data_IF_066575853909
#
_entry.id   IF_066575853909
#
_cell.length_a   1.000
_cell.length_b   1.000
_cell.length_c   1.000
_cell.angle_alpha   90.00
_cell.angle_beta   90.00
_cell.angle_gamma   90.00
#
_symmetry.space_group_name_H-M   'P 1'
#
loop_
_entity.id
_entity.type
_entity.pdbx_description
1 polymer ?
#
# COMPACT_ATOMS: atom_id res chain seq x y z
N UNK A 1 -6.43 -0.25 -7.27
CA UNK A 1 -7.64 -0.73 -6.17
C UNK A 1 -9.24 -1.31 -6.55
N UNK A 2 -9.77 -2.02 -5.93
CA UNK A 2 -10.64 -2.51 -6.28
C UNK A 2 -12.24 -2.03 -5.67
N UNK A 3 -13.11 -1.73 -6.64
CA UNK A 3 -14.03 -0.59 -5.87
C UNK A 3 -15.59 -1.23 -6.90
N UNK A 4 -15.93 -1.68 -5.80
CA UNK A 4 -17.17 -1.48 -5.77
C UNK A 4 -18.52 -0.74 -6.21
N UNK A 5 -19.14 -0.44 -6.63
CA UNK A 5 -20.29 0.75 -6.99
C UNK A 5 -21.56 0.23 -6.74
N UNK A 6 -22.67 -0.23 -5.92
CA UNK A 6 -24.29 -0.55 -5.61
C UNK A 6 -24.96 0.55 -5.33
N UNK A 7 -25.96 0.06 -6.68
CA UNK A 7 -27.21 1.08 -6.77
C UNK A 7 -28.02 0.50 -7.62
N UNK A 8 -29.38 0.72 -7.63
CA UNK A 8 -30.33 0.17 -8.51
C UNK A 8 -30.32 0.76 -9.59
N UNK A 9 -30.14 1.92 -9.60
CA UNK A 9 -30.03 3.06 -11.31
C UNK A 9 -29.01 2.26 -11.91
N UNK A 10 -28.87 1.96 -13.27
CA UNK A 10 -27.65 1.73 -13.90
C UNK A 10 -27.00 2.98 -14.20
N UNK A 11 -28.37 4.01 -14.81
CA UNK A 11 -27.66 5.48 -14.82
C UNK A 11 -27.31 6.04 -13.80
N UNK A 12 -27.40 5.66 -12.30
CA UNK A 12 -26.63 6.46 -11.21
C UNK A 12 -24.86 5.26 -11.18
N UNK A 13 -25.06 4.62 -11.85
CA UNK A 13 -24.15 3.44 -11.48
C UNK A 13 -23.04 4.09 -12.48
N UNK A 14 -23.35 4.08 -13.61
CA UNK A 14 -22.54 4.53 -15.50
C UNK A 14 -22.38 6.01 -14.91
N UNK A 15 -22.80 6.82 -14.18
CA UNK A 15 -22.52 8.41 -14.19
C UNK A 15 -21.31 8.34 -12.95
N UNK A 16 -21.67 7.65 -11.63
CA UNK A 16 -20.62 7.38 -10.68
C UNK A 16 -19.51 7.03 -11.42
N UNK A 17 -19.33 5.44 -12.05
CA UNK A 17 -17.82 5.02 -12.91
C UNK A 17 -17.33 5.94 -13.81
N UNK A 18 -18.11 6.80 -14.14
CA UNK A 18 -17.69 7.67 -15.23
C UNK A 18 -16.76 8.98 -14.13
N UNK A 19 -17.50 9.15 -12.99
CA UNK A 19 -16.98 10.37 -12.42
C UNK A 19 -15.20 9.09 -11.34
N UNK A 20 -15.49 8.17 -11.55
CA UNK A 20 -14.44 7.84 -10.34
C UNK A 20 -13.04 7.31 -11.60
N UNK A 21 -13.43 6.98 -12.99
CA UNK A 21 -12.51 6.53 -14.12
C UNK A 21 -11.42 7.97 -14.45
N UNK A 22 -12.29 9.17 -14.02
CA UNK A 22 -11.40 10.54 -14.51
C UNK A 22 -10.57 10.48 -12.86
N UNK A 23 -11.15 10.81 -11.60
CA UNK A 23 -10.54 10.38 -10.42
C UNK A 23 -9.20 9.77 -9.66
N UNK A 24 -9.92 8.35 -10.52
CA UNK A 24 -8.62 7.29 -10.46
C UNK A 24 -8.63 6.07 -11.61
N UNK A 25 -7.75 6.44 -12.72
CA UNK A 25 -8.37 5.39 -13.76
C UNK A 25 -7.88 4.24 -13.34
N UNK A 26 -6.18 4.07 -12.71
CA UNK A 26 -6.04 2.86 -12.27
C UNK A 26 -6.42 1.90 -11.47
N UNK A 27 -7.53 1.67 -11.45
CA UNK A 27 -9.08 1.11 -10.18
C UNK A 27 -9.19 0.15 -11.45
N UNK A 28 -9.67 -1.06 -10.86
CA UNK A 28 -10.60 -2.05 -11.14
C UNK A 28 -12.67 -1.73 -10.75
N UNK A 29 -13.44 -1.14 -11.66
CA UNK A 29 -14.84 -0.82 -11.25
C UNK A 29 -15.91 -2.02 -11.19
N UNK A 30 -16.50 -2.55 -10.03
CA UNK A 30 -17.23 -3.47 -10.31
C UNK A 30 -18.59 -3.10 -9.89
N UNK A 31 -19.75 -3.29 -10.52
CA UNK A 31 -21.10 -3.19 -10.25
C UNK A 31 -22.15 -3.82 -9.96
N UNK A 32 -22.97 -3.79 -8.83
CA UNK A 32 -24.27 -4.47 -8.60
C UNK A 32 -25.38 -3.43 -8.13
N UNK A 33 -26.41 -3.90 -9.06
CA UNK A 33 -27.39 -3.95 -9.05
C UNK A 33 -28.40 -4.23 -8.13
N UNK A 34 -27.86 -5.12 -7.45
CA UNK A 34 -28.58 -5.86 -6.20
C UNK A 34 -28.29 -5.94 -5.22
N UNK A 35 -28.46 -5.90 -3.89
CA UNK A 35 -27.54 -6.79 -2.55
C UNK A 35 -27.09 -7.79 -2.53
N UNK A 36 -27.57 -8.78 -3.27
CA UNK A 36 -27.12 -10.11 -3.23
C UNK A 36 -25.92 -10.06 -4.56
N UNK A 37 -25.88 -9.53 -5.39
CA UNK A 37 -24.91 -9.27 -6.26
C UNK A 37 -23.92 -8.53 -5.54
N UNK A 38 -24.04 -7.70 -4.95
CA UNK A 38 -23.05 -6.89 -3.65
C UNK A 38 -22.34 -7.73 -3.36
N UNK A 39 -22.88 -8.84 -2.00
CA UNK A 39 -22.94 -9.96 -1.22
C UNK A 39 -21.89 -10.69 -2.51
N UNK A 40 -22.21 -11.29 -3.43
CA UNK A 40 -21.93 -12.28 -3.80
C UNK A 40 -20.35 -12.01 -4.44
N UNK A 41 -20.29 -10.34 -5.15
CA UNK A 41 -18.69 -9.97 -5.40
C UNK A 41 -17.90 -9.79 -3.86
N UNK A 42 -18.27 -9.41 -3.25
CA UNK A 42 -17.55 -8.98 -1.69
C UNK A 42 -17.67 -10.78 -0.88
N UNK A 43 -17.99 -11.48 -1.41
CA UNK A 43 -17.63 -13.29 -1.18
C UNK A 43 -16.29 -13.43 -2.40
N UNK A 44 -16.84 -13.27 -3.25
CA UNK A 44 -15.46 -13.84 -4.09
C UNK A 44 -13.71 -13.07 -4.19
N UNK A 45 -13.89 -11.83 -3.55
CA UNK A 45 -12.54 -11.69 -3.12
C UNK A 45 -12.68 -10.19 -2.53
N UNK A 46 -11.34 -9.53 -1.79
CA UNK A 46 -11.62 -8.03 -1.22
C UNK A 46 -11.77 -6.90 -1.97
N UNK A 47 -12.27 -6.16 -1.66
CA UNK A 47 -12.88 -4.69 -2.05
C UNK A 47 -12.14 -3.72 -1.25
N UNK A 48 -11.64 -2.66 -1.90
CA UNK A 48 -10.54 -1.53 -1.17
C UNK A 48 -11.72 -0.06 -0.80
N UNK A 49 -12.61 0.00 -1.86
CA UNK A 49 -14.18 0.27 -1.44
C UNK A 49 -15.48 -0.05 -1.99
N UNK A 50 -16.23 0.69 -1.26
CA UNK A 50 -17.42 0.45 -1.75
C UNK A 50 -18.25 1.45 -1.70
N UNK A 51 -18.76 2.22 -2.33
CA UNK A 51 -19.87 3.10 -2.87
C UNK A 51 -21.53 2.45 -2.82
N UNK A 52 -21.89 3.05 -1.91
CA UNK A 52 -23.61 2.06 -1.86
C UNK A 52 -24.54 3.02 -1.88
N UNK A 53 -25.27 3.00 -2.92
CA UNK A 53 -26.98 3.76 -2.68
C UNK A 53 -27.87 2.76 -1.39
N UNK A 54 -27.80 3.69 -0.08
CA UNK A 54 -28.64 3.18 1.08
C UNK A 54 -30.38 3.35 0.55
N UNK A 55 -30.65 3.27 -0.82
CA UNK A 55 -32.17 3.24 -1.32
C UNK A 55 -31.57 2.16 -2.04
N UNK A 56 -32.31 0.85 -2.20
CA UNK A 56 -32.82 -0.15 -2.83
C UNK A 56 -33.67 -0.91 -2.68
N UNK A 57 -34.76 -1.11 -3.19
CA UNK A 57 -35.86 -1.85 -3.40
C UNK A 57 -35.28 -3.65 -2.77
N UNK A 58 -36.22 -3.93 -1.87
CA UNK A 58 -35.96 -5.35 -0.56
C UNK A 58 -35.02 -5.27 -0.09
N UNK A 59 -33.96 -3.99 0.83
CA UNK A 59 -33.14 -4.08 1.89
C UNK A 59 -33.09 -2.72 2.50
N UNK A 60 -33.07 -2.52 3.63
CA UNK A 60 -32.51 -1.12 3.98
C UNK A 60 -30.85 -1.50 3.60
N UNK A 61 -30.06 0.17 2.93
CA UNK A 61 -29.05 -0.47 2.08
C UNK A 61 -27.84 0.24 3.63
N UNK A 62 -28.41 0.59 5.10
CA UNK A 62 -27.54 0.08 5.92
C UNK A 62 -27.14 -1.33 6.62
N UNK A 63 -28.33 -2.10 6.36
CA UNK A 63 -28.39 -3.44 6.95
C UNK A 63 -27.13 -4.30 5.53
N UNK A 64 -27.36 -3.88 4.26
CA UNK A 64 -26.11 -4.03 3.37
C UNK A 64 -24.74 -3.83 3.99
N UNK A 65 -24.93 -2.20 4.28
CA UNK A 65 -23.40 -2.01 5.46
C UNK A 65 -22.75 -2.76 6.13
N UNK A 66 -23.56 -3.11 7.04
CA UNK A 66 -22.89 -3.63 8.65
C UNK A 66 -22.91 -5.07 7.48
N UNK A 67 -23.57 -5.34 7.46
CA UNK A 67 -23.37 -7.03 6.36
C UNK A 67 -21.89 -7.27 5.62
N UNK A 68 -21.34 -5.97 5.14
CA UNK A 68 -20.09 -5.54 4.42
C UNK A 68 -19.08 -5.30 5.24
N UNK A 69 -19.02 -4.99 6.51
CA UNK A 69 -18.34 -4.93 7.73
C UNK A 69 -18.12 -5.82 8.26
N UNK A 70 -19.23 -6.35 8.84
CA UNK A 70 -18.83 -8.09 9.07
C UNK A 70 -17.88 -8.84 8.31
N UNK A 71 -18.35 -8.85 7.02
CA UNK A 71 -17.83 -9.89 5.96
C UNK A 71 -16.14 -9.72 5.28
N UNK A 72 -15.96 -8.34 5.63
CA UNK A 72 -14.84 -7.54 5.09
C UNK A 72 -14.53 -6.17 5.94
N UNK A 73 -14.37 -6.33 6.78
CA UNK A 73 -13.71 -5.18 8.50
C UNK A 73 -13.10 -4.16 8.10
N UNK A 74 -11.77 -4.26 6.37
CA UNK A 74 -11.20 -3.56 5.88
C UNK A 74 -11.56 -2.68 4.75
N UNK A 75 -12.58 -3.00 4.39
CA UNK A 75 -13.44 -2.27 3.06
C UNK A 75 -14.03 -1.08 3.79
N UNK A 76 -13.19 0.15 2.59
CA UNK A 76 -13.78 1.41 2.96
C UNK A 76 -15.56 1.55 2.32
N UNK A 77 -16.21 1.86 3.06
CA UNK A 77 -17.86 2.28 3.37
C UNK A 77 -17.95 3.69 2.44
N UNK A 78 -18.60 3.59 1.14
CA UNK A 78 -19.06 5.49 1.59
C UNK A 78 -19.99 5.40 0.83
N UNK A 79 -21.30 6.06 1.55
CA UNK A 79 -22.87 6.33 1.64
C UNK A 79 -22.37 7.38 0.79
N UNK A 80 -23.72 6.93 -0.95
CA UNK A 80 -23.71 7.80 -1.79
C UNK A 80 -25.73 7.88 -2.08
N UNK A 81 -26.13 9.14 -1.56
CA UNK A 81 -27.69 9.41 -1.59
C UNK A 81 -27.88 10.52 -2.20
N UNK A 82 -29.26 10.63 -2.24
CA UNK A 82 -29.91 12.01 -2.12
C UNK A 82 -30.20 12.36 -1.32
N UNK A 83 -30.43 11.91 -0.19
CA UNK A 83 -31.18 12.03 1.37
C UNK A 83 -29.99 12.50 2.34
N UNK A 84 -29.85 13.71 2.56
CA UNK A 84 -28.84 14.10 3.61
C UNK A 84 -29.14 13.60 5.24
N UNK A 85 -30.31 13.16 5.42
CA UNK A 85 -31.31 12.85 6.85
C UNK A 85 -30.23 11.52 7.12
N UNK A 86 -29.53 10.77 6.05
CA UNK A 86 -29.38 9.29 6.30
C UNK A 86 -27.42 9.57 7.04
N UNK A 87 -27.15 10.96 7.09
CA UNK A 87 -25.70 11.35 7.45
C UNK A 87 -25.29 10.98 9.05
N UNK A 88 -26.29 11.26 9.64
CA UNK A 88 -26.32 10.56 11.30
C UNK A 88 -26.08 8.76 11.10
N UNK A 89 -26.96 8.30 11.23
CA UNK A 89 -26.98 7.09 10.57
C UNK A 89 -25.67 6.39 10.14
N UNK A 90 -25.43 7.19 9.00
CA UNK A 90 -23.79 6.65 8.37
C UNK A 90 -22.68 7.04 8.95
N UNK A 91 -22.84 7.97 10.02
CA UNK A 91 -21.68 8.08 10.72
C UNK A 91 -21.54 7.38 12.74
N UNK A 92 -23.10 7.26 12.68
CA UNK A 92 -23.09 5.50 13.59
C UNK A 92 -22.61 4.38 13.52
N UNK A 93 -22.72 4.09 12.30
CA UNK A 93 -22.11 2.88 11.65
C UNK A 93 -20.89 2.76 11.27
N UNK A 94 -20.20 3.92 11.73
CA UNK A 94 -18.70 4.39 11.06
C UNK A 94 -18.54 4.04 9.80
N UNK A 95 -19.14 4.73 8.98
CA UNK A 95 -18.66 4.57 7.29
C UNK A 95 -17.51 5.27 6.75
N UNK A 96 -16.96 5.25 5.83
CA UNK A 96 -15.61 5.73 5.66
C UNK A 96 -15.55 7.34 4.83
N UNK A 97 -17.20 7.25 4.30
CA UNK A 97 -17.12 8.55 3.90
C UNK A 97 -18.94 8.37 3.67
N UNK A 98 -19.39 10.09 3.28
CA UNK A 98 -20.75 10.04 2.70
C UNK A 98 -20.65 11.16 1.53
N UNK A 99 -21.55 10.89 0.39
CA UNK A 99 -21.36 11.53 -0.41
C UNK A 99 -23.23 11.48 -0.73
N UNK A 100 -23.22 13.32 -1.08
CA UNK A 100 -24.77 13.97 -2.03
C UNK A 100 -24.85 13.17 -3.42
N UNK A 101 -26.04 13.16 -3.89
CA UNK A 101 -25.98 13.07 -5.43
C UNK A 101 -26.62 14.41 -5.69
N UNK A 102 -26.07 14.88 -6.64
CA UNK A 102 -25.22 14.27 -7.76
C UNK A 102 -23.73 14.60 -7.36
N UNK A 103 -22.79 13.52 -7.31
CA UNK A 103 -21.55 13.14 -6.55
C UNK A 103 -20.98 14.45 -7.77
N UNK A 104 -19.84 15.26 -7.14
CA UNK A 104 -18.92 15.60 -8.48
C UNK A 104 -17.66 14.94 -8.53
N UNK A 105 -16.69 15.49 -9.17
CA UNK A 105 -15.47 15.07 -9.10
C UNK A 105 -14.56 15.41 -8.01
N UNK A 106 -14.81 16.52 -7.64
CA UNK A 106 -13.90 16.93 -6.40
C UNK A 106 -14.22 16.27 -5.09
N UNK A 107 -15.76 15.87 -5.28
CA UNK A 107 -16.27 15.58 -3.89
C UNK A 107 -15.86 13.74 -3.65
N UNK A 108 -15.57 13.41 -4.80
CA UNK A 108 -15.36 11.91 -5.09
C UNK A 108 -13.61 11.86 -5.34
N UNK A 109 -13.27 12.49 -5.27
CA UNK A 109 -11.44 12.57 -5.10
C UNK A 109 -11.40 12.74 -3.22
N UNK A 110 -11.95 13.59 -2.82
CA UNK A 110 -11.95 13.97 -1.57
C UNK A 110 -12.20 12.92 -0.67
N UNK A 111 -13.17 11.73 -0.91
CA UNK A 111 -13.15 10.76 0.15
C UNK A 111 -12.46 10.00 -0.40
N UNK A 112 -11.93 9.25 -1.59
CA UNK A 112 -10.63 8.59 -1.99
C UNK A 112 -9.29 8.92 -1.29
N UNK A 113 -9.15 10.47 -0.92
CA UNK A 113 -8.14 10.85 -0.70
C UNK A 113 -7.74 10.55 1.21
N UNK A 114 -8.80 10.77 1.97
CA UNK A 114 -9.35 10.45 3.17
C UNK A 114 -10.12 8.80 3.69
N UNK A 115 -9.72 8.16 2.69
CA UNK A 115 -9.87 6.55 3.19
C UNK A 115 -9.78 5.74 4.39
N UNK A 116 -10.62 5.42 5.57
CA UNK A 116 -10.09 5.66 6.97
C UNK A 116 -8.75 4.09 6.90
N UNK A 117 -9.14 3.38 5.84
CA UNK A 117 -7.73 2.38 5.39
C UNK A 117 -7.35 3.05 4.30
N UNK A 118 -6.09 3.00 4.13
CA UNK A 118 -5.92 3.62 2.76
C UNK A 118 -5.54 1.87 2.02
N UNK A 119 -5.91 2.02 0.55
CA UNK A 119 -6.04 0.69 -0.31
C UNK A 119 -5.12 -0.16 0.13
N UNK A 120 -5.02 -1.05 0.41
CA UNK A 120 -4.04 -1.60 0.17
C UNK A 120 -2.81 -2.18 -1.53
N UNK A 121 -2.33 -0.85 -1.77
CA UNK A 121 -1.88 -0.36 -3.07
C UNK A 121 -0.04 -1.51 -2.39
N UNK A 122 -0.80 -2.92 -2.03
CA UNK A 122 0.42 -3.84 -2.80
C UNK A 122 -0.02 -4.44 -4.29
N UNK A 123 0.71 -4.80 -5.12
CA UNK A 123 0.34 -5.91 -6.20
C UNK A 123 0.59 -7.06 -5.32
N UNK A 124 -0.15 -7.88 -5.31
CA UNK A 124 0.37 -9.33 -5.26
C UNK A 124 0.80 -9.80 -4.23
N UNK A 125 0.46 -9.34 -2.91
CA UNK A 125 0.41 -9.86 -1.65
C UNK A 125 2.29 -9.82 -0.90
N UNK A 126 2.93 -8.78 -1.62
CA UNK A 126 4.29 -9.39 -1.80
C UNK A 126 4.57 -7.62 -0.22
N UNK A 127 4.83 -8.62 0.48
CA UNK A 127 5.29 -7.15 1.79
C UNK A 127 6.48 -7.61 2.36
N UNK A 128 7.14 -6.19 2.62
CA UNK A 128 8.63 -6.08 2.54
C UNK A 128 8.80 -5.65 4.03
N UNK A 129 9.55 -6.12 4.81
CA UNK A 129 9.71 -5.25 6.22
C UNK A 129 11.21 -4.92 6.51
N UNK A 130 11.55 -3.71 6.42
CA UNK A 130 12.79 -3.33 6.32
C UNK A 130 13.27 -2.73 7.53
N UNK A 131 11.97 -1.95 8.80
CA UNK A 131 12.47 -1.71 10.16
C UNK A 131 12.48 -3.14 10.91
N UNK A 132 13.60 -3.11 11.83
CA UNK A 132 14.38 -4.35 12.38
C UNK A 132 15.22 -4.51 11.44
N UNK A 133 14.63 -6.11 11.29
CA UNK A 133 15.15 -7.44 10.88
C UNK A 133 15.25 -7.56 8.93
N UNK A 134 15.22 -6.93 8.15
CA UNK A 134 15.44 -7.14 6.65
C UNK A 134 14.36 -8.81 6.81
N UNK A 135 12.69 -8.81 6.07
CA UNK A 135 12.20 -9.76 5.82
C UNK A 135 11.24 -9.92 4.21
N UNK A 136 11.12 -10.43 3.63
CA UNK A 136 10.01 -10.33 2.87
C UNK A 136 9.04 -12.03 3.12
N UNK A 137 7.81 -11.08 2.82
CA UNK A 137 6.53 -12.18 2.94
C UNK A 137 5.69 -12.10 1.52
N UNK A 138 5.17 -13.33 0.90
CA UNK A 138 4.48 -13.29 -0.67
C UNK A 138 3.50 -14.49 0.43
N UNK A 139 2.19 -13.69 0.22
CA UNK A 139 1.19 -14.09 0.21
C UNK A 139 0.98 -14.02 2.08
N UNK A 140 1.51 -13.51 2.64
CA UNK A 140 1.74 -13.78 4.49
C UNK A 140 2.38 -14.62 4.96
N UNK A 141 3.19 -15.23 4.15
CA UNK A 141 4.36 -16.20 4.43
C UNK A 141 5.74 -15.54 3.98
N UNK A 142 6.67 -15.98 5.11
CA UNK A 142 7.81 -15.87 5.07
C UNK A 142 8.64 -16.22 3.60
N UNK A 143 9.06 -15.27 3.03
CA UNK A 143 9.85 -16.00 1.68
C UNK A 143 11.11 -16.79 2.23
N UNK A 144 11.15 -18.34 1.81
CA UNK A 144 12.73 -18.61 2.14
C UNK A 144 13.95 -18.99 1.37
N UNK A 145 14.84 -18.10 1.38
CA UNK A 145 16.21 -17.71 0.68
C UNK A 145 16.77 -19.33 0.85
N UNK A 146 17.36 -20.08 -0.41
CA UNK A 146 18.71 -20.81 -0.43
C UNK A 146 19.67 -20.40 -0.04
N UNK A 147 19.83 -18.91 0.13
CA UNK A 147 21.06 -18.27 0.42
C UNK A 147 20.77 -16.94 1.11
N UNK A 148 21.81 -16.71 2.16
CA UNK A 148 21.52 -15.32 2.86
C UNK A 148 21.85 -14.14 1.95
N UNK A 149 22.81 -14.41 0.73
CA UNK A 149 23.52 -13.50 -0.32
C UNK A 149 22.48 -12.76 -1.24
N UNK A 150 21.38 -13.86 -1.08
CA UNK A 150 20.34 -13.51 -2.59
C UNK A 150 19.24 -12.72 -1.25
N UNK A 151 19.20 -13.10 -0.42
CA UNK A 151 18.27 -12.33 0.68
C UNK A 151 18.45 -11.00 1.04
N UNK A 152 20.15 -10.65 0.39
CA UNK A 152 20.50 -9.38 0.93
C UNK A 152 21.22 -8.98 -0.30
N UNK A 153 20.82 -9.15 -1.16
CA UNK A 153 21.32 -8.69 -2.63
C UNK A 153 19.30 -7.91 -2.84
N UNK A 154 18.45 -8.30 -2.65
CA UNK A 154 17.37 -8.44 -2.66
C UNK A 154 17.31 -6.57 -1.61
N UNK A 155 17.62 -6.78 -0.02
CA UNK A 155 17.46 -5.87 0.84
C UNK A 155 18.42 -4.74 0.44
N UNK A 156 19.61 -4.81 -0.41
CA UNK A 156 20.11 -3.76 -1.07
C UNK A 156 19.36 -3.38 -1.74
N UNK A 157 18.67 -3.73 -2.97
CA UNK A 157 18.05 -2.95 -4.13
C UNK A 157 16.61 -2.56 -3.28
N UNK A 158 16.23 -3.33 -2.14
CA UNK A 158 15.25 -2.72 -1.56
C UNK A 158 15.23 -1.05 -0.93
N UNK A 159 16.64 -1.10 -0.66
CA UNK A 159 16.99 0.15 0.12
C UNK A 159 17.46 1.45 -0.78
N UNK A 160 18.21 0.74 -1.95
CA UNK A 160 17.73 1.99 -3.24
C UNK A 160 16.61 2.21 -3.83
N UNK A 161 15.38 2.31 -3.31
CA UNK A 161 14.34 2.95 -3.42
C UNK A 161 13.87 3.11 -4.72
N UNK A 162 14.17 1.79 -5.78
CA UNK A 162 13.73 2.07 -7.36
C UNK A 162 15.19 2.31 -8.10
N UNK A 163 16.30 2.97 -7.41
CA UNK A 163 17.38 3.24 -8.68
C UNK A 163 17.83 2.02 -8.89
N UNK A 164 18.55 2.28 -10.03
CA UNK A 164 18.88 1.55 -10.91
C UNK A 164 20.36 0.90 -10.04
N UNK A 165 20.82 -0.28 -9.95
CA UNK A 165 21.81 -0.44 -9.76
C UNK A 165 22.98 -1.53 -10.74
N UNK A 166 24.12 -0.71 -10.75
CA UNK A 166 25.41 -1.60 -11.70
C UNK A 166 26.05 -2.77 -10.81
N UNK A 167 26.67 -3.48 -11.36
CA UNK A 167 27.16 -4.55 -11.06
C UNK A 167 28.38 -4.21 -9.95
N UNK A 168 29.13 -3.67 -10.11
CA UNK A 168 29.77 -2.96 -9.53
C UNK A 168 30.00 -2.41 -8.30
N UNK A 169 28.22 -1.77 -7.88
CA UNK A 169 27.76 -0.78 -7.14
C UNK A 169 27.52 -2.12 -5.81
N UNK A 170 26.52 -3.27 -6.79
CA UNK A 170 26.31 -4.47 -6.09
C UNK A 170 27.60 -5.41 -5.75
N UNK A 171 28.28 -5.57 -6.04
CA UNK A 171 29.91 -5.81 -5.57
C UNK A 171 30.40 -5.61 -4.86
N UNK A 172 30.63 -4.07 -4.72
CA UNK A 172 31.39 -3.33 -3.00
C UNK A 172 30.41 -2.96 -2.23
N UNK A 173 28.93 -3.72 -2.51
CA UNK A 173 28.17 -3.52 -0.71
C UNK A 173 28.20 -5.20 -0.40
N UNK A 174 27.92 -5.53 -1.36
CA UNK A 174 27.72 -7.70 -1.18
C UNK A 174 29.15 -7.79 -0.81
N UNK A 175 30.36 -7.84 -1.20
CA UNK A 175 31.64 -8.51 -1.24
C UNK A 175 32.70 -7.35 -0.62
N UNK A 176 32.21 -6.11 0.97
CA UNK A 176 33.19 -5.16 1.09
C UNK A 176 34.92 -5.95 1.52
N UNK A 177 35.78 -5.27 0.69
CA UNK A 177 36.86 -5.44 0.48
C UNK A 177 37.75 -6.87 0.11
N UNK A 178 36.59 -7.34 -1.25
CA UNK A 178 37.22 -8.17 -2.01
C UNK A 178 37.42 -7.46 -3.25
N UNK A 179 38.73 -7.83 -3.93
CA UNK A 179 39.52 -7.26 -5.71
C UNK A 179 38.34 -8.02 -6.40
N UNK A 180 37.79 -6.90 -7.57
CA UNK A 180 37.37 -6.97 -8.25
C UNK A 180 37.96 -8.08 -8.98
N UNK A 181 37.19 -9.31 -9.37
CA UNK A 181 38.10 -10.42 -10.10
C UNK A 181 36.90 -11.11 -11.16
N UNK A 182 36.95 -11.69 -11.86
CA UNK A 182 35.95 -12.63 -13.12
C UNK A 182 35.17 -13.67 -12.09
N UNK A 183 35.98 -14.09 -10.81
CA UNK A 183 35.34 -14.96 -10.01
C UNK A 183 34.06 -14.66 -9.51
N UNK A 184 34.31 -13.24 -8.91
CA UNK A 184 33.84 -12.08 -7.92
C UNK A 184 31.84 -12.15 -9.34
N UNK A 185 32.56 -11.64 -10.19
CA UNK A 185 31.36 -11.32 -11.23
C UNK A 185 30.64 -12.46 -11.64
N UNK A 186 31.24 -13.44 -11.38
CA UNK A 186 30.27 -14.84 -11.72
C UNK A 186 29.60 -15.59 -10.52
N UNK A 187 30.21 -15.41 -9.43
CA UNK A 187 28.96 -14.94 -8.19
C UNK A 187 28.15 -14.15 -7.99
N UNK A 188 28.54 -12.80 -8.52
CA UNK A 188 27.08 -11.94 -8.45
C UNK A 188 25.88 -12.79 -9.47
N UNK A 189 25.82 -12.96 -10.71
CA UNK A 189 25.50 -13.39 -11.89
C UNK A 189 24.58 -14.83 -11.11
N UNK A 190 25.42 -15.82 -10.78
CA UNK A 190 24.89 -17.04 -9.85
C UNK A 190 23.86 -16.53 -8.68
N UNK A 191 24.23 -15.30 -7.82
CA UNK A 191 23.19 -14.78 -7.46
C UNK A 191 21.94 -13.89 -7.20
N UNK A 192 22.02 -13.36 -8.94
CA UNK A 192 21.17 -12.72 -9.09
C UNK A 192 20.15 -13.95 -9.74
N UNK A 193 20.86 -15.02 -10.78
CA UNK A 193 20.25 -15.97 -11.16
C UNK A 193 18.90 -16.62 -9.68
N UNK A 194 19.47 -17.24 -9.06
CA UNK A 194 19.13 -17.94 -7.53
C UNK A 194 18.14 -16.67 -7.07
N UNK A 195 18.34 -15.37 -6.95
CA UNK A 195 17.24 -14.55 -6.37
C UNK A 195 16.25 -14.57 -7.09
N UNK A 196 16.21 -14.36 -8.58
CA UNK A 196 15.13 -13.98 -9.39
C UNK A 196 14.25 -16.00 -9.73
N UNK A 197 14.96 -16.94 -9.37
CA UNK A 197 14.31 -18.00 -9.27
C UNK A 197 13.52 -18.61 -7.48
N UNK A 198 14.04 -17.97 -6.89
CA UNK A 198 13.95 -17.70 -5.12
C UNK A 198 12.30 -17.16 -6.03
N UNK A 199 12.30 -15.75 -6.30
CA UNK A 199 10.76 -14.84 -6.35
C UNK A 199 9.92 -15.61 -7.08
N UNK A 200 10.44 -16.47 -8.38
CA UNK A 200 9.65 -16.95 -9.85
C UNK A 200 8.58 -17.92 -8.53
N UNK A 201 9.57 -18.97 -8.40
CA UNK A 201 8.95 -19.87 -7.44
C UNK A 201 8.13 -19.48 -6.36
N UNK A 202 7.99 -18.73 -5.65
CA UNK A 202 7.16 -17.75 -4.75
C UNK A 202 5.97 -16.96 -5.86
N UNK A 203 5.65 -17.15 -7.30
CA UNK A 203 4.93 -16.63 -8.01
C UNK A 203 5.01 -15.41 -7.92
N UNK A 204 6.26 -14.61 -7.57
CA UNK A 204 6.40 -13.30 -7.73
C UNK A 204 7.10 -12.68 -8.77
N UNK A 205 5.97 -12.37 -10.02
CA UNK A 205 7.38 -12.01 -11.62
C UNK A 205 7.33 -10.99 -11.86
N UNK A 206 8.72 -10.28 -12.72
CA UNK A 206 8.57 -8.95 -12.70
C UNK A 206 8.50 -8.20 -11.87
N UNK A 207 9.42 -8.45 -10.44
CA UNK A 207 9.69 -7.73 -9.90
C UNK A 207 10.64 -7.01 -9.71
N UNK A 208 12.00 -7.39 -10.54
CA UNK A 208 12.91 -7.39 -10.48
C UNK A 208 13.39 -6.41 -11.99
N UNK A 209 13.57 -5.75 -12.59
CA UNK A 209 13.97 -4.79 -13.42
C UNK A 209 15.17 -4.99 -14.02
N UNK A 210 15.85 -5.88 -15.17
CA UNK A 210 16.98 -6.05 -15.59
C UNK A 210 17.14 -4.77 -16.85
N UNK A 211 18.33 -4.58 -16.52
CA UNK A 211 18.91 -3.73 -17.97
C UNK A 211 20.74 -4.14 -18.38
N UNK A 212 21.17 -3.06 -19.31
CA UNK A 212 22.80 -3.77 -19.63
C UNK A 212 23.36 -3.95 -18.30
N UNK A 213 23.49 -4.73 -17.54
CA UNK A 213 24.37 -4.91 -16.65
C UNK A 213 24.46 -4.11 -15.16
N UNK A 214 22.80 -3.85 -15.32
CA UNK A 214 22.17 -2.96 -14.36
C UNK A 214 20.85 -3.95 -13.52
N UNK A 215 20.38 -3.82 -12.37
CA UNK A 215 19.30 -4.30 -11.92
C UNK A 215 19.08 -3.27 -10.82
N UNK A 216 17.28 -3.09 -11.09
CA UNK A 216 16.44 -2.98 -9.76
C UNK A 216 15.25 -3.27 -9.37
N UNK A 217 15.02 -3.03 -8.36
CA UNK A 217 13.84 -3.14 -8.02
C UNK A 217 12.37 -2.74 -8.30
N UNK A 218 11.50 -2.94 -8.81
CA UNK A 218 9.90 -2.05 -9.09
C UNK A 218 9.32 -1.70 -7.54
N UNK A 219 9.64 -1.13 -6.93
CA UNK A 219 8.84 -0.37 -6.17
C UNK A 219 7.20 -0.47 -5.76
N UNK A 220 6.66 -0.37 -7.32
CA UNK A 220 5.21 -0.29 -7.11
C UNK A 220 4.45 -1.45 -6.63
N UNK A 221 5.74 -2.49 -7.04
CA UNK A 221 4.51 -3.76 -6.61
C UNK A 221 4.83 -4.13 -4.87
N UNK A 222 5.02 -3.39 -4.67
CA UNK A 222 5.82 -4.34 -2.90
C UNK A 222 4.50 -3.00 -1.81
N UNK A 223 4.64 -3.68 -0.83
CA UNK A 223 4.03 -2.57 0.20
C UNK A 223 5.37 -3.02 0.96
N UNK A 224 6.06 -1.84 1.24
CA UNK A 224 7.44 -1.78 2.26
C UNK A 224 7.17 -0.73 3.56
N UNK A 225 7.47 -0.89 4.50
CA UNK A 225 6.67 0.13 5.55
C UNK A 225 8.20 1.27 5.72
N UNK A 226 9.68 0.95 5.04
CA UNK A 226 10.74 1.70 4.73
C UNK A 226 9.99 2.49 3.93
N UNK A 227 8.89 2.34 2.42
CA UNK A 227 8.49 3.11 1.45
C UNK A 227 7.35 4.12 1.64
N UNK A 228 6.67 3.47 2.55
CA UNK A 228 5.33 3.73 2.97
C UNK A 228 6.08 5.07 4.43
N UNK A 229 7.13 4.69 5.03
CA UNK A 229 7.29 5.66 5.82
C UNK A 229 8.15 7.03 5.27
N UNK A 230 8.77 6.85 4.28
CA UNK A 230 9.37 7.36 3.41
C UNK A 230 8.34 8.91 2.87
N UNK A 231 7.19 8.27 2.29
CA UNK A 231 5.77 9.03 1.91
C UNK A 231 4.93 9.70 3.47
N UNK A 232 5.67 9.45 3.89
CA UNK A 232 5.12 10.01 4.66
C UNK A 232 3.57 9.67 6.11
N UNK A 233 3.58 8.31 5.33
CA UNK A 233 1.86 7.43 6.50
C UNK A 233 2.11 7.68 7.45
N UNK A 234 1.51 8.29 8.17
CA UNK A 234 1.35 7.62 9.69
C UNK A 234 1.04 6.82 10.46
N UNK A 235 1.00 5.63 9.91
CA UNK A 235 0.82 4.38 10.41
C UNK A 235 2.71 4.12 10.55
N UNK A 236 2.91 4.35 9.34
CA UNK A 236 4.21 3.57 8.84
C UNK A 236 5.17 4.60 10.21
N UNK A 237 4.78 5.98 10.41
CA UNK A 237 6.01 6.85 11.20
C UNK A 237 5.81 6.31 12.57
N UNK A 238 4.26 5.83 13.20
CA UNK A 238 4.37 5.00 14.44
C UNK A 238 4.92 3.46 14.85
N UNK A 239 4.99 2.45 13.45
CA UNK A 239 6.07 1.62 13.74
C UNK A 239 7.38 1.47 13.49
N UNK A 240 7.89 2.79 13.18
CA UNK A 240 9.69 3.38 13.03
C UNK A 240 10.05 3.21 14.99
N UNK A 241 10.27 2.66 15.28
CA UNK A 241 11.77 2.36 16.01
C UNK A 241 12.65 2.53 16.45
N UNK A 242 13.42 2.98 15.12
CA UNK A 242 15.10 3.64 15.11
C UNK A 242 15.76 2.51 14.59
N UNK A 243 15.11 1.81 14.15
CA UNK A 243 15.82 0.12 13.58
C UNK A 243 15.51 0.19 12.07
N UNK A 244 16.64 -0.47 11.32
CA UNK A 244 16.38 -0.31 9.80
C UNK A 244 17.45 -1.47 9.36
N UNK A 245 16.91 -2.93 8.75
CA UNK A 245 17.75 -3.76 8.03
C UNK A 245 19.20 -4.11 9.47
N UNK A 246 18.95 -4.46 10.80
CA UNK A 246 19.90 -3.92 11.29
C UNK A 246 21.19 -5.31 11.24
N UNK A 247 20.94 -6.52 10.40
CA UNK A 247 21.56 -7.51 9.83
C UNK A 247 22.19 -7.26 8.54
N UNK A 248 22.64 -5.76 8.33
CA UNK A 248 23.26 -5.31 7.26
C UNK A 248 24.48 -3.92 7.59
N UNK A 249 25.34 -3.90 7.87
CA UNK A 249 26.21 -3.03 7.95
C UNK A 249 25.99 -2.27 6.82
N UNK A 250 25.97 -2.02 5.52
CA UNK A 250 25.67 -0.89 4.91
C UNK A 250 24.71 -0.17 4.95
N UNK A 251 23.60 -0.99 5.68
CA UNK A 251 22.19 -0.02 5.99
C UNK A 251 22.38 0.77 6.87
N UNK A 252 23.73 0.59 7.78
CA UNK A 252 24.10 1.77 8.99
C UNK A 252 23.74 3.43 8.36
N UNK A 253 24.04 3.97 6.81
CA UNK A 253 23.97 4.95 6.33
C UNK A 253 22.42 5.37 6.31
N UNK A 254 21.81 4.55 5.70
CA UNK A 254 20.26 4.88 5.38
C UNK A 254 19.40 4.73 7.04
N UNK A 255 19.73 4.05 7.92
CA UNK A 255 19.49 3.89 9.29
C UNK A 255 19.76 5.43 9.97
N UNK A 256 21.34 6.06 9.42
CA UNK A 256 21.15 7.50 10.49
C UNK A 256 20.18 8.39 9.80
N UNK A 257 20.26 8.68 8.76
CA UNK A 257 19.15 9.55 7.64
C UNK A 257 17.96 9.62 8.23
N UNK A 258 17.34 8.07 8.34
CA UNK A 258 15.81 7.72 8.42
C UNK A 258 15.66 8.46 10.02
N UNK A 259 16.71 8.03 11.57
CA UNK A 259 16.50 8.71 12.63
C UNK A 259 16.84 9.83 12.62
N UNK A 260 17.03 10.82 11.39
CA UNK A 260 17.21 12.31 11.33
C UNK A 260 15.96 12.62 11.25
N UNK A 261 15.39 12.01 9.77
CA UNK A 261 13.94 12.18 9.12
C UNK A 261 13.15 12.12 10.65
N UNK A 262 12.96 11.29 11.52
CA UNK A 262 11.74 10.81 12.04
C UNK A 262 11.76 11.82 13.11
N UNK A 263 12.93 12.13 13.75
CA UNK A 263 13.45 13.19 14.42
C UNK A 263 12.50 14.71 13.94
N UNK A 264 12.55 15.11 12.62
CA UNK A 264 11.86 16.30 11.98
C UNK A 264 10.51 16.07 11.81
N UNK A 265 9.82 15.13 11.69
CA UNK A 265 8.24 14.80 11.41
C UNK A 265 8.29 15.04 12.96
N UNK A 266 8.47 14.38 14.00
CA UNK A 266 8.17 14.73 15.50
C UNK A 266 8.01 15.84 15.83
N UNK A 267 8.79 16.84 15.66
CA UNK A 267 8.79 18.56 15.81
C UNK A 267 7.76 19.00 14.75
N UNK A 268 7.54 18.62 14.01
CA UNK A 268 6.25 19.08 13.07
C UNK A 268 5.11 18.60 13.63
N UNK A 269 4.99 18.08 14.17
CA UNK A 269 3.33 16.73 14.24
C UNK A 269 2.57 18.31 15.92
N UNK A 270 4.00 19.16 16.42
CA UNK A 270 3.41 19.82 17.98
C UNK A 270 2.73 20.63 17.16
N UNK A 271 1.58 20.96 17.34
CA UNK A 271 1.05 22.41 17.26
C UNK A 271 1.62 23.77 18.05
N UNK A 272 2.26 24.84 16.92
CA UNK A 272 2.47 25.67 17.70
C UNK A 272 1.44 26.64 18.38
N UNK A 273 1.00 26.01 19.47
CA UNK A 273 0.01 26.45 20.24
C UNK A 273 0.52 26.28 21.94
N UNK A 274 1.75 27.06 22.05
CA UNK A 274 2.35 27.40 23.63
C UNK A 274 3.05 28.77 23.39
N UNK A 275 1.96 29.66 23.72
CA UNK A 275 2.65 30.68 23.95
C UNK A 275 2.03 30.80 25.41
N UNK A 276 3.21 31.18 26.14
CA UNK A 276 3.32 31.01 27.91
C UNK A 276 2.32 32.02 28.07
N UNK A 277 1.18 31.90 29.26
CA UNK A 277 0.64 33.13 29.94
C UNK A 277 1.77 34.00 30.53
N UNK A 278 2.25 35.05 29.88
CA UNK A 278 2.77 36.14 30.49
C UNK A 278 2.03 36.51 31.68
N UNK A 279 2.16 35.44 32.69
CA UNK A 279 1.46 36.21 33.76
C UNK A 279 2.60 37.19 34.97
N UNK A 280 1.90 38.08 35.11
CA UNK A 280 1.95 39.17 36.65
C UNK A 280 2.98 39.99 36.11
#
# INVERSE_FOLDING_TARGET
MKILVVDDGQLAINSLIRILCRVAPDCDYISAMTTEDALSWMRQGPMDAAFLNLEMPGMNGLALTRMIQKLQPRCNIIVVTEHPEYALEALQIFVSGFLLKPANEADVRNVLEHLRYPPENAPVGIKIQCFGNFEIFVGGRALAFKRSKSKELLAYLVDRNGATCTNGEMLSVLWEDKPDTASLHSHLRNLIFDLSHTLEDAGVTGLLIRGRSTLALDTSKVDCDYYNFLRGSRSATNSYRGEYMTQYSWAEVTRSALRQQANVQKTASIPSYYVPPTGF
#
